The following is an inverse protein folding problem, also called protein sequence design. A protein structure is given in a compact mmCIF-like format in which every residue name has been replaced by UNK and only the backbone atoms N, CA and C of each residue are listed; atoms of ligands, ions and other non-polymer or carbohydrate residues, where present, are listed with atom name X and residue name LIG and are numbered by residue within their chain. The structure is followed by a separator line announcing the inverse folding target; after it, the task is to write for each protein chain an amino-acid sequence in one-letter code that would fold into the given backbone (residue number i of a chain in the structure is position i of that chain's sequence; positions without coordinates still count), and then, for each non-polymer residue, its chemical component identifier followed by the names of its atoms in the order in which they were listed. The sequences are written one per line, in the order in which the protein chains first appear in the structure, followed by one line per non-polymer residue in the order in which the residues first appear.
data_IF_443989231589
#
_entry.id   IF_443989231589
#
_cell.length_a   1.000
_cell.length_b   1.000
_cell.length_c   1.000
_cell.angle_alpha   90.00
_cell.angle_beta   90.00
_cell.angle_gamma   90.00
#
_symmetry.space_group_name_H-M   'P 1'
#
loop_
_entity.id
_entity.type
_entity.pdbx_description
1 polymer ?
#
# COMPACT_ATOMS: atom_id res chain seq x y z
N UNK A 1 32.82 13.17 -6.96
CA UNK A 1 31.95 11.77 -7.19
C UNK A 1 30.75 11.78 -6.98
N UNK A 2 30.03 10.93 -7.59
CA UNK A 2 28.53 10.76 -7.51
C UNK A 2 27.88 9.99 -5.92
N UNK A 3 26.82 10.86 -5.38
CA UNK A 3 26.40 10.35 -4.21
C UNK A 3 25.07 9.14 -4.48
N UNK A 4 25.84 7.87 -4.58
CA UNK A 4 24.89 6.70 -4.77
C UNK A 4 24.07 7.04 -3.86
N UNK A 5 22.42 6.99 -3.96
CA UNK A 5 21.45 6.82 -3.35
C UNK A 5 20.90 5.49 -2.69
N UNK A 6 21.39 4.82 -2.00
CA UNK A 6 20.21 3.91 -1.38
C UNK A 6 19.22 3.85 -1.60
N UNK A 7 18.20 2.94 -2.65
CA UNK A 7 17.13 2.45 -2.74
C UNK A 7 16.70 1.50 -1.47
N UNK A 8 16.06 2.15 -0.80
CA UNK A 8 15.69 0.97 1.00
C UNK A 8 14.95 0.61 0.77
N UNK A 9 14.46 -0.64 0.47
CA UNK A 9 13.46 -1.07 -0.05
C UNK A 9 12.11 -1.47 0.89
N UNK A 10 11.21 -1.70 0.95
CA UNK A 10 10.28 -1.56 2.29
C UNK A 10 10.48 -2.73 3.24
N UNK A 11 10.94 -2.86 4.02
CA UNK A 11 11.84 -4.30 4.77
C UNK A 11 10.15 -4.63 5.53
N UNK A 12 9.40 -5.45 5.41
CA UNK A 12 8.17 -5.94 5.89
C UNK A 12 9.13 -6.51 7.03
N UNK A 13 8.96 -5.80 8.82
CA UNK A 13 9.89 -6.70 10.33
C UNK A 13 9.16 -7.55 10.28
N UNK A 14 9.58 -8.78 9.63
CA UNK A 14 9.21 -9.72 10.58
C UNK A 14 9.66 -9.31 12.33
N UNK A 15 7.98 -9.29 13.28
CA UNK A 15 8.25 -9.02 14.60
C UNK A 15 7.34 -10.28 14.90
N UNK A 16 7.38 -11.69 15.82
CA UNK A 16 6.52 -12.01 16.33
C UNK A 16 6.34 -11.06 17.93
N UNK A 17 5.23 -10.35 18.12
CA UNK A 17 4.92 -10.01 19.40
C UNK A 17 3.53 -9.21 18.64
N UNK A 18 2.59 -10.06 19.27
CA UNK A 18 1.41 -9.55 19.67
C UNK A 18 1.45 -8.42 20.57
N UNK A 19 0.95 -7.22 20.83
CA UNK A 19 -0.67 -6.93 21.47
C UNK A 19 -1.46 -6.23 21.05
N UNK A 20 -2.16 -6.58 22.03
CA UNK A 20 -3.91 -6.16 21.69
C UNK A 20 -4.94 -5.69 20.31
N UNK A 21 -6.02 -6.76 20.15
CA UNK A 21 -7.18 -6.24 20.34
C UNK A 21 -7.61 -5.09 20.74
N UNK A 22 -6.74 -3.59 20.71
CA UNK A 22 -7.71 -2.38 21.12
C UNK A 22 -8.40 -2.32 20.32
N UNK A 23 -9.81 -1.91 20.35
CA UNK A 23 -10.93 -1.54 19.34
C UNK A 23 -10.82 -0.54 18.55
N UNK A 24 -10.39 -1.30 16.82
CA UNK A 24 -9.95 -0.38 16.08
C UNK A 24 -11.19 0.36 15.18
N UNK A 25 -11.40 1.46 15.54
CA UNK A 25 -12.38 2.21 14.89
C UNK A 25 -12.88 1.65 13.33
N UNK A 26 -13.26 0.94 13.10
CA UNK A 26 -14.18 0.62 11.80
C UNK A 26 -14.43 1.18 10.51
N UNK A 27 -13.26 2.23 9.93
CA UNK A 27 -14.02 3.15 8.59
C UNK A 27 -13.75 2.95 8.15
N UNK A 28 -14.69 2.11 7.24
CA UNK A 28 -13.79 1.67 5.40
C UNK A 28 -14.42 3.13 4.76
N UNK A 29 -15.63 3.99 5.23
CA UNK A 29 -15.60 5.36 5.11
C UNK A 29 -14.84 6.33 5.35
N UNK A 30 -13.93 6.97 4.38
CA UNK A 30 -13.45 8.22 4.65
C UNK A 30 -14.18 9.51 4.27
N UNK A 31 -13.90 10.23 4.76
CA UNK A 31 -14.03 11.60 5.13
C UNK A 31 -14.71 12.08 3.39
N UNK A 32 -13.78 11.86 2.22
CA UNK A 32 -13.45 11.71 0.74
C UNK A 32 -13.90 11.07 -0.27
N UNK A 33 -13.21 9.85 0.22
CA UNK A 33 -13.15 8.16 -0.50
C UNK A 33 -13.59 7.23 0.50
N UNK A 34 -14.36 6.57 -0.67
CA UNK A 34 -15.10 5.15 -0.18
C UNK A 34 -13.77 4.18 -0.69
N UNK A 35 -13.16 3.64 0.16
CA UNK A 35 -12.15 2.31 -0.36
C UNK A 35 -13.01 0.97 -1.21
N UNK A 36 -14.52 0.29 -0.34
CA UNK A 36 -14.74 -0.58 -0.46
C UNK A 36 -14.79 -0.92 -2.19
N UNK A 37 -16.04 0.21 -2.52
CA UNK A 37 -16.64 0.06 -4.07
C UNK A 37 -14.99 0.43 -5.06
N UNK A 38 -13.76 1.08 -4.84
CA UNK A 38 -12.99 1.17 -5.28
C UNK A 38 -11.96 -0.28 -5.26
N UNK A 39 -12.03 -0.83 -4.17
CA UNK A 39 -11.42 -1.87 -4.19
C UNK A 39 -12.22 -3.54 -4.85
N UNK A 40 -13.55 -3.39 -4.83
CA UNK A 40 -14.41 -4.71 -5.43
C UNK A 40 -14.12 -3.97 -6.91
N UNK A 41 -13.93 -3.24 -7.70
CA UNK A 41 -13.51 -2.73 -9.09
C UNK A 41 -12.49 -3.35 -9.25
N UNK A 42 -10.97 -3.44 -8.66
CA UNK A 42 -9.95 -3.64 -8.60
C UNK A 42 -9.82 -5.02 -8.96
N UNK A 43 -10.56 -5.77 -8.13
CA UNK A 43 -10.50 -7.17 -7.24
C UNK A 43 -11.48 -8.06 -8.62
N UNK A 44 -12.23 -7.41 -9.37
CA UNK A 44 -13.27 -7.79 -10.45
C UNK A 44 -12.05 -7.42 -11.61
N UNK A 45 -11.44 -6.45 -12.00
CA UNK A 45 -10.95 -6.40 -13.42
C UNK A 45 -9.48 -6.95 -13.42
N UNK A 46 -8.49 -7.22 -12.04
CA UNK A 46 -7.17 -7.74 -12.36
C UNK A 46 -6.94 -8.84 -11.34
N UNK A 47 -8.05 -9.16 -10.06
CA UNK A 47 -7.52 -10.19 -9.66
C UNK A 47 -8.83 -11.17 -10.03
N UNK A 48 -9.62 -10.98 -10.84
CA UNK A 48 -10.60 -11.81 -11.11
C UNK A 48 -11.51 -12.17 -9.73
N UNK A 49 -11.69 -11.42 -8.72
CA UNK A 49 -12.31 -11.56 -7.69
C UNK A 49 -11.74 -12.53 -6.57
N UNK A 50 -10.72 -13.03 -6.77
CA UNK A 50 -9.62 -13.59 -5.48
C UNK A 50 -9.57 -13.43 -4.42
N UNK A 51 -9.76 -12.14 -4.56
CA UNK A 51 -9.36 -11.50 -2.87
C UNK A 51 -10.67 -10.88 -2.59
N UNK A 52 -11.60 -11.50 -3.11
CA UNK A 52 -13.21 -11.32 -2.15
C UNK A 52 -12.94 -11.38 -0.44
N UNK A 53 -12.54 -12.07 0.28
CA UNK A 53 -12.28 -12.14 2.03
C UNK A 53 -11.40 -10.64 2.38
N UNK A 54 -10.54 -10.39 1.75
CA UNK A 54 -10.17 -9.10 2.13
C UNK A 54 -10.59 -7.96 2.56
N UNK A 55 -10.13 -7.45 3.49
CA UNK A 55 -11.23 -6.37 4.06
C UNK A 55 -10.06 -5.25 3.82
N UNK A 56 -10.69 -4.32 3.13
CA UNK A 56 -9.92 -2.85 3.04
C UNK A 56 -10.39 -2.14 4.26
N UNK A 57 -9.48 -1.36 4.88
CA UNK A 57 -9.64 -0.12 5.74
C UNK A 57 -8.59 0.68 5.83
N UNK A 58 -9.16 2.06 6.01
CA UNK A 58 -8.89 3.02 6.62
C UNK A 58 -7.95 2.89 7.75
N UNK A 59 -6.30 3.17 8.20
CA UNK A 59 -5.47 3.05 9.17
C UNK A 59 -5.93 3.76 10.31
N UNK A 60 -4.66 3.91 11.39
CA UNK A 60 -4.89 4.94 12.05
C UNK A 60 -3.84 6.08 12.09
N UNK A 61 -5.02 7.56 12.18
CA UNK A 61 -4.15 8.77 11.99
C UNK A 61 -3.25 8.92 13.23
N UNK A 62 -1.89 9.30 12.67
CA UNK A 62 -0.87 9.15 13.30
C UNK A 62 -0.64 10.19 13.93
N UNK A 63 -0.44 10.88 14.91
CA UNK A 63 -0.55 12.31 15.77
C UNK A 63 0.70 13.04 15.05
N UNK A 64 2.25 12.37 14.85
CA UNK A 64 3.28 12.92 14.10
C UNK A 64 3.53 12.26 12.82
N UNK A 65 3.84 13.20 11.90
CA UNK A 65 4.17 12.78 10.39
C UNK A 65 5.77 11.83 10.74
N UNK A 66 5.94 10.86 9.93
CA UNK A 66 7.19 10.86 9.65
C UNK A 66 7.96 11.49 9.42
N UNK A 67 9.26 11.48 9.20
CA UNK A 67 10.21 12.06 9.13
C UNK A 67 11.33 11.95 8.07
N UNK A 68 11.42 10.39 7.82
CA UNK A 68 11.96 9.61 6.20
C UNK A 68 11.35 8.98 5.46
N UNK A 69 10.46 8.44 6.06
CA UNK A 69 9.47 7.55 4.65
C UNK A 69 8.05 7.72 4.86
N UNK A 70 7.16 7.64 3.94
CA UNK A 70 5.51 7.70 3.83
C UNK A 70 5.24 6.47 3.48
N UNK A 71 4.56 5.65 4.69
CA UNK A 71 3.72 4.11 4.01
C UNK A 71 2.38 4.75 3.64
N UNK A 72 2.07 4.43 2.27
CA UNK A 72 0.57 4.59 1.68
C UNK A 72 -0.06 3.74 2.28
N UNK A 73 0.23 2.61 2.12
CA UNK A 73 -0.66 1.94 2.49
C UNK A 73 -0.02 0.17 2.59
N UNK A 74 -0.60 -0.71 3.57
CA UNK A 74 0.26 -1.95 4.06
C UNK A 74 -1.07 -2.86 4.18
N UNK A 75 -0.73 -4.38 3.45
CA UNK A 75 -1.13 -5.41 3.24
C UNK A 75 -0.88 -6.57 4.65
N UNK A 76 -1.51 -7.25 5.14
CA UNK A 76 -1.78 -8.19 6.17
C UNK A 76 -2.44 -9.40 5.53
N UNK A 77 -1.46 -10.39 5.03
CA UNK A 77 -1.72 -11.62 3.65
C UNK A 77 -2.69 -12.45 4.97
N UNK A 78 -2.32 -12.79 6.46
CA UNK A 78 -2.49 -13.60 7.49
C UNK A 78 -3.94 -13.75 7.53
N UNK A 79 -4.19 -12.23 8.05
CA UNK A 79 -5.52 -11.52 8.07
C UNK A 79 -6.35 -11.02 7.51
N UNK A 80 -5.88 -11.29 5.85
CA UNK A 80 -6.52 -11.07 4.66
C UNK A 80 -7.06 -9.32 4.95
N UNK A 81 -6.13 -8.28 5.50
CA UNK A 81 -6.54 -6.65 5.77
C UNK A 81 -5.33 -6.04 5.02
N UNK A 82 -6.12 -5.14 4.13
CA UNK A 82 -5.57 -4.12 3.66
C UNK A 82 -5.94 -3.15 3.90
N UNK A 83 -5.01 -2.01 4.71
CA UNK A 83 -4.70 -0.56 5.61
C UNK A 83 -4.21 0.10 4.68
N UNK A 84 -5.42 1.23 4.22
CA UNK A 84 -4.97 2.44 3.50
C UNK A 84 -4.43 3.72 4.30
N UNK A 85 -3.39 4.44 4.77
CA UNK A 85 -2.74 5.29 5.18
C UNK A 85 -4.08 6.47 4.95
N UNK A 86 -4.71 6.88 6.16
CA UNK A 86 -5.79 8.35 6.24
C UNK A 86 -5.20 9.48 5.38
N UNK A 87 -3.94 10.03 5.21
CA UNK A 87 -3.47 11.00 4.48
C UNK A 87 -3.93 10.91 3.72
N UNK A 88 -4.17 9.59 3.07
CA UNK A 88 -4.96 9.91 1.08
C UNK A 88 -5.97 10.28 1.18
N UNK A 89 -6.82 10.25 2.40
CA UNK A 89 -8.43 10.83 2.30
C UNK A 89 -8.33 12.42 2.21
N UNK A 90 -8.01 13.06 1.30
CA UNK A 90 -7.64 14.33 1.26
C UNK A 90 -8.13 15.22 -0.31
N UNK A 91 -8.87 16.02 -0.34
CA UNK A 91 -9.51 16.51 -2.00
C UNK A 91 -8.25 16.66 -2.63
N UNK A 92 -6.85 16.83 -2.65
CA UNK A 92 -5.75 17.17 -3.40
C UNK A 92 -5.59 15.44 -3.94
N UNK A 93 -5.67 14.66 -3.15
CA UNK A 93 -5.05 13.43 -3.53
C UNK A 93 -6.29 13.07 -4.89
N UNK A 94 -5.67 13.00 -5.95
CA UNK A 94 -6.49 12.47 -7.09
C UNK A 94 -6.99 10.80 -6.90
N UNK A 95 -8.02 10.55 -7.16
CA UNK A 95 -9.08 9.28 -7.27
C UNK A 95 -8.05 8.19 -8.02
N UNK A 96 -7.37 8.34 -8.88
CA UNK A 96 -6.77 7.51 -9.77
C UNK A 96 -5.36 7.00 -8.66
N UNK A 97 -4.89 8.15 -8.20
CA UNK A 97 -3.47 7.86 -7.24
C UNK A 97 -4.06 7.26 -6.33
N UNK A 98 -4.75 6.87 -5.35
CA UNK A 98 -5.91 5.94 -4.36
C UNK A 98 -6.04 4.71 -4.85
N UNK A 99 -6.05 4.70 -6.84
CA UNK A 99 -6.70 3.70 -7.30
C UNK A 99 -5.03 2.39 -7.35
N UNK A 100 -3.96 3.30 -7.82
CA UNK A 100 -3.02 2.88 -7.55
C UNK A 100 -2.28 2.35 -6.28
N UNK A 101 -2.71 2.79 -5.76
CA UNK A 101 -1.86 2.85 -4.04
C UNK A 101 -2.48 1.39 -3.70
N UNK A 102 -4.07 1.24 -4.06
CA UNK A 102 -5.19 0.35 -3.17
C UNK A 102 -4.40 -1.18 -4.02
N UNK A 103 -4.30 -0.98 -5.65
CA UNK A 103 -3.62 -2.08 -6.52
C UNK A 103 -2.49 -2.35 -6.03
N UNK A 104 -1.68 -1.70 -5.93
CA UNK A 104 -0.13 -1.76 -5.23
C UNK A 104 -0.39 -2.68 -4.11
N UNK A 105 -0.94 -2.27 -3.36
CA UNK A 105 -1.44 -3.26 -1.72
C UNK A 105 -1.92 -4.61 -2.24
N UNK A 106 -2.83 -4.80 -2.78
CA UNK A 106 -3.38 -6.36 -3.84
C UNK A 106 -2.55 -6.53 -4.15
N UNK A 107 -1.35 -6.14 -4.68
CA UNK A 107 -0.72 -6.96 -5.65
C UNK A 107 0.31 -7.91 -4.50
N UNK A 108 0.58 -7.02 -3.79
CA UNK A 108 1.19 -7.91 -2.75
C UNK A 108 0.82 -9.46 -2.40
N UNK A 109 -0.97 -9.55 -2.17
CA UNK A 109 -1.40 -11.23 -2.22
C UNK A 109 -1.46 -11.68 -3.11
N UNK A 110 -1.38 -11.60 -4.61
CA UNK A 110 -1.11 -12.25 -5.81
C UNK A 110 0.03 -12.79 -6.11
N UNK A 111 1.02 -12.34 -5.95
CA UNK A 111 2.55 -12.25 -6.37
C UNK A 111 3.16 -12.74 -5.26
N UNK A 112 3.48 -13.70 -4.92
CA UNK A 112 4.39 -14.30 -3.77
C UNK A 112 5.59 -13.71 -3.41
N UNK A 113 5.91 -13.49 -2.08
CA UNK A 113 7.47 -12.77 -1.86
C UNK A 113 8.57 -13.79 -2.80
N UNK A 114 9.71 -13.75 -3.06
CA UNK A 114 10.74 -14.43 -3.18
C UNK A 114 11.45 -14.81 -1.92
N UNK A 115 12.10 -15.61 -0.90
CA UNK A 115 12.91 -15.81 0.18
C UNK A 115 14.40 -16.12 -0.49
N UNK A 116 15.30 -15.04 -0.40
CA UNK A 116 16.82 -14.93 -0.47
C UNK A 116 17.62 -16.13 0.65
N UNK A 117 18.67 -16.12 0.25
CA UNK A 117 19.65 -17.04 1.38
C UNK A 117 19.46 -15.60 2.48
N UNK A 118 19.92 -16.69 3.39
CA UNK A 118 19.78 -15.99 5.16
C UNK A 118 18.42 -15.41 5.44
N UNK A 119 17.36 -15.93 4.94
CA UNK A 119 15.84 -15.54 5.48
C UNK A 119 15.05 -14.30 5.38
N UNK A 120 15.92 -14.03 3.74
CA UNK A 120 15.19 -12.59 3.46
C UNK A 120 14.30 -12.55 2.86
N UNK A 121 13.37 -11.97 2.35
CA UNK A 121 11.98 -12.26 2.24
C UNK A 121 12.16 -10.68 0.47
N UNK A 122 11.74 -11.17 -0.48
CA UNK A 122 12.36 -9.86 -1.51
C UNK A 122 10.34 -10.13 -2.32
N UNK A 123 9.75 -9.02 -1.36
CA UNK A 123 8.37 -9.12 -2.15
C UNK A 123 8.36 -7.80 -3.06
N UNK A 124 9.31 -6.94 -3.48
CA UNK A 124 9.24 -6.68 -5.10
C UNK A 124 9.91 -7.41 -6.06
N UNK A 125 9.31 -8.42 -6.27
CA UNK A 125 9.77 -9.53 -7.49
C UNK A 125 9.99 -8.85 -8.73
N UNK A 126 10.71 -9.30 -9.50
CA UNK A 126 10.58 -9.48 -11.17
C UNK A 126 8.91 -9.25 -11.61
N UNK A 127 8.50 -10.56 -11.26
CA UNK A 127 6.97 -10.73 -11.31
C UNK A 127 5.93 -9.12 -11.09
N UNK A 128 6.59 -9.03 -9.38
CA UNK A 128 5.70 -8.05 -9.32
C UNK A 128 5.58 -6.67 -9.92
N UNK A 129 6.92 -5.96 -10.07
CA UNK A 129 7.06 -5.00 -11.08
C UNK A 129 6.69 -4.98 -12.29
N UNK A 130 6.41 -6.37 -13.01
CA UNK A 130 5.93 -6.42 -14.21
C UNK A 130 4.40 -6.45 -14.46
N UNK A 131 3.15 -6.44 -13.46
CA UNK A 131 1.98 -6.55 -12.92
C UNK A 131 1.99 -5.07 -12.74
N UNK A 132 2.85 -4.39 -11.78
CA UNK A 132 2.72 -3.13 -11.28
C UNK A 132 2.83 -1.99 -12.57
N UNK A 133 3.31 -2.73 -13.26
CA UNK A 133 3.86 -1.65 -14.87
C UNK A 133 2.90 -2.39 -15.68
N UNK A 134 1.95 -2.66 -15.41
CA UNK A 134 0.47 -3.11 -16.33
C UNK A 134 -0.58 -1.89 -16.30
N UNK A 135 -0.65 -1.54 -14.55
CA UNK A 135 -1.73 -0.46 -14.26
C UNK A 135 -1.62 0.71 -15.33
N UNK A 136 -3.04 1.04 -15.55
CA UNK A 136 -2.91 1.70 -16.52
C UNK A 136 -2.47 3.65 -15.74
N UNK A 137 -2.49 3.85 -14.67
CA UNK A 137 -2.03 4.88 -14.05
C UNK A 137 -0.15 4.96 -13.56
N UNK A 138 0.53 3.48 -13.72
CA UNK A 138 1.22 3.56 -12.97
C UNK A 138 2.61 4.26 -13.06
N UNK A 139 3.05 5.27 -14.37
CA UNK A 139 4.04 5.98 -14.96
C UNK A 139 3.46 7.61 -14.15
N UNK A 140 2.18 7.87 -14.12
CA UNK A 140 1.57 8.93 -13.97
C UNK A 140 1.18 8.94 -12.21
N UNK A 141 1.23 8.06 -11.04
CA UNK A 141 1.60 7.32 -10.01
C UNK A 141 2.49 7.99 -9.49
N UNK A 142 3.75 6.85 -10.03
CA UNK A 142 5.18 7.61 -9.60
C UNK A 142 5.40 8.98 -9.56
N UNK A 143 4.64 9.35 -10.97
CA UNK A 143 5.49 11.26 -11.32
C UNK A 143 4.78 11.86 -9.90
N UNK A 144 4.02 11.49 -9.82
CA UNK A 144 2.78 12.17 -8.56
C UNK A 144 3.08 12.02 -7.17
N UNK A 145 3.39 10.91 -6.90
CA UNK A 145 4.08 10.33 -5.53
C UNK A 145 5.09 11.45 -5.05
N UNK A 146 6.54 11.32 -6.25
CA UNK A 146 7.26 12.13 -6.35
C UNK A 146 7.48 13.52 -5.97
N UNK A 147 6.40 13.87 -6.82
CA UNK A 147 5.82 15.33 -6.25
C UNK A 147 5.07 15.46 -5.59
N UNK A 148 4.44 14.72 -4.59
CA UNK A 148 3.74 15.58 -3.95
C UNK A 148 3.94 14.45 -2.48
N UNK A 149 5.30 13.75 -2.54
CA UNK A 149 5.91 13.05 -1.34
C UNK A 149 5.85 13.61 -0.17
N UNK A 150 6.87 15.35 -0.47
CA UNK A 150 7.17 16.22 0.61
C UNK A 150 5.69 16.89 1.29
N UNK A 151 5.02 16.49 0.64
CA UNK A 151 3.77 16.89 1.45
C UNK A 151 2.75 15.96 2.33
N UNK A 152 3.53 15.13 2.40
CA UNK A 152 3.27 13.86 3.52
C UNK A 152 4.17 13.83 4.54
N UNK A 153 5.62 14.09 4.24
CA UNK A 153 6.35 14.08 4.78
C UNK A 153 6.35 15.49 5.71
N UNK A 154 7.22 15.47 6.81
CA UNK A 154 7.13 16.53 7.53
C UNK A 154 9.00 16.94 8.32
#
# INVERSE_FOLDING_TARGET
MAGKKKAKTKRKLAHPKLPMQGQLNLRQEGTQFDLRPIFDDLNRRYFRGRLRDYKVMWGRRRKRRPREYFIFGTIQEEDCVIRINPALDQPFVPLWFLRYVLYHEMLHSAVPDETLPEGRRRVHTEEFNRREREFPSYRRARRWEEENLSRFLR
#
